data_IF_242813370428
#
_entry.id   IF_242813370428
#
_cell.length_a   1.000
_cell.length_b   1.000
_cell.length_c   1.000
_cell.angle_alpha   90.00
_cell.angle_beta   90.00
_cell.angle_gamma   90.00
#
_symmetry.space_group_name_H-M   'P 1'
#
loop_
_entity.id
_entity.type
_entity.pdbx_description
1 polymer ?
#
# COMPACT_ATOMS: atom_id res chain seq x y z
N UNK A 1 -9.60 3.89 -22.40
CA UNK A 1 -10.14 2.57 -21.92
C UNK A 1 -9.54 2.18 -21.01
N UNK A 2 -10.10 2.04 -19.57
CA UNK A 2 -9.55 1.26 -18.16
C UNK A 2 -9.71 -0.62 -19.25
N UNK A 3 -8.48 -0.95 -18.73
CA UNK A 3 -8.55 -2.30 -18.40
C UNK A 3 -8.44 -2.93 -17.17
N UNK A 4 -8.90 -3.88 -16.99
CA UNK A 4 -8.29 -5.28 -15.60
C UNK A 4 -8.43 -6.25 -16.13
N UNK A 5 -6.81 -6.93 -16.14
CA UNK A 5 -6.71 -8.15 -15.72
C UNK A 5 -6.33 -9.04 -14.62
N UNK A 6 -7.06 -10.27 -14.33
CA UNK A 6 -7.03 -10.59 -13.39
C UNK A 6 -6.81 -12.16 -13.42
N UNK A 7 -5.56 -12.49 -12.48
CA UNK A 7 -5.67 -14.25 -11.92
C UNK A 7 -5.46 -14.39 -10.69
N UNK A 8 -5.83 -15.34 -10.07
CA UNK A 8 -5.16 -15.79 -8.58
C UNK A 8 -4.00 -14.81 -8.09
N UNK A 9 -3.12 -14.90 -8.98
CA UNK A 9 -1.64 -14.54 -8.29
C UNK A 9 -1.25 -13.33 -8.81
N UNK A 10 -1.79 -12.46 -10.05
CA UNK A 10 -1.44 -11.23 -10.28
C UNK A 10 -2.52 -10.59 -11.05
N UNK A 11 -2.44 -9.41 -10.56
CA UNK A 11 -4.07 -8.16 -11.38
C UNK A 11 -3.30 -6.97 -11.99
N UNK A 12 -3.25 -6.76 -13.21
CA UNK A 12 -3.22 -5.49 -14.08
C UNK A 12 -4.58 -4.68 -14.38
N UNK A 13 -4.61 -3.34 -13.48
CA UNK A 13 -5.27 -2.56 -13.50
C UNK A 13 -4.59 -1.22 -14.51
N UNK A 14 -4.83 -1.17 -15.94
CA UNK A 14 -4.29 -0.21 -17.01
C UNK A 14 -5.07 0.46 -17.12
N UNK A 15 -4.52 2.02 -16.49
CA UNK A 15 -5.15 3.83 -16.92
C UNK A 15 -6.58 3.23 -16.39
N UNK A 16 -6.67 2.97 -15.09
CA UNK A 16 -8.35 2.70 -14.59
C UNK A 16 -8.50 4.27 -14.75
N UNK A 17 -9.83 4.53 -14.91
CA UNK A 17 -10.33 5.91 -14.44
C UNK A 17 -11.62 5.70 -13.73
N UNK A 18 -12.42 4.77 -13.62
CA UNK A 18 -13.25 4.29 -12.65
C UNK A 18 -13.63 4.82 -11.22
N UNK A 19 -14.97 5.09 -10.84
CA UNK A 19 -14.70 6.09 -9.83
C UNK A 19 -14.14 5.02 -8.89
N UNK A 20 -13.60 5.58 -8.23
CA UNK A 20 -13.20 4.76 -6.91
C UNK A 20 -13.80 4.79 -5.64
N UNK A 21 -14.46 3.68 -5.43
CA UNK A 21 -15.70 3.53 -4.01
C UNK A 21 -15.11 3.93 -3.24
N UNK A 22 -15.29 5.03 -2.04
CA UNK A 22 -14.75 5.16 -1.10
C UNK A 22 -13.26 4.79 -0.39
N UNK A 23 -12.23 5.22 -0.60
CA UNK A 23 -11.02 4.21 -0.13
C UNK A 23 -11.28 4.42 1.21
N UNK A 24 -11.10 3.58 2.09
CA UNK A 24 -10.75 2.96 3.05
C UNK A 24 -9.00 2.69 3.27
N UNK A 25 -8.83 2.61 4.35
CA UNK A 25 -7.20 2.24 4.50
C UNK A 25 -7.86 0.86 4.29
N UNK A 26 -6.56 0.30 3.20
CA UNK A 26 -6.30 -1.22 3.30
C UNK A 26 -5.29 -1.90 3.06
N UNK A 27 -5.00 -3.07 3.45
CA UNK A 27 -3.58 -3.44 3.07
C UNK A 27 -3.94 -4.97 2.84
N UNK A 28 -3.05 -5.57 2.21
CA UNK A 28 -2.99 -7.13 1.22
C UNK A 28 -2.16 -7.71 1.71
N UNK A 29 -2.15 -9.11 0.70
CA UNK A 29 -0.45 -9.69 1.08
C UNK A 29 -0.14 -9.81 -0.38
N UNK A 30 -0.64 -9.30 -1.55
CA UNK A 30 0.31 -8.69 -2.73
C UNK A 30 1.18 -7.52 -2.54
N UNK A 31 2.30 -7.69 -3.26
CA UNK A 31 3.14 -6.48 -3.15
C UNK A 31 1.83 -5.32 -4.77
N UNK A 32 2.45 -4.28 -4.41
CA UNK A 32 1.87 -3.12 -5.54
C UNK A 32 2.54 -2.57 -5.99
N UNK A 33 2.53 -2.58 -7.77
CA UNK A 33 3.15 -1.02 -8.35
C UNK A 33 1.91 -0.68 -8.83
N UNK A 34 2.22 1.32 -8.75
CA UNK A 34 0.95 2.00 -8.56
C UNK A 34 1.83 2.87 -9.38
N UNK A 35 1.10 3.31 -10.47
CA UNK A 35 1.40 4.28 -11.39
C UNK A 35 0.42 5.29 -11.14
N UNK A 36 0.71 6.92 -11.01
CA UNK A 36 -0.34 8.04 -11.38
C UNK A 36 -0.04 8.54 -12.41
N UNK A 37 -1.56 9.07 -13.53
CA UNK A 37 -1.09 9.48 -14.74
C UNK A 37 -2.14 10.77 -14.63
N UNK A 38 -2.88 10.68 -14.02
CA UNK A 38 -3.79 11.92 -13.80
C UNK A 38 -4.79 12.51 -12.56
N UNK A 39 -5.32 13.47 -11.69
CA UNK A 39 -5.92 13.65 -10.77
C UNK A 39 -5.00 14.58 -9.97
N UNK A 40 -6.06 15.12 -8.74
CA UNK A 40 -5.32 15.17 -7.20
C UNK A 40 -5.53 14.80 -6.46
N UNK A 41 -4.70 14.02 -5.81
CA UNK A 41 -4.62 13.20 -4.46
C UNK A 41 -3.31 13.43 -3.58
N UNK A 42 -4.19 13.44 -2.69
CA UNK A 42 -3.17 13.07 -1.24
C UNK A 42 -3.26 11.08 -0.84
N UNK A 43 -2.32 10.65 -1.31
CA UNK A 43 -2.05 9.57 -0.76
C UNK A 43 -1.36 9.06 0.41
N UNK A 44 -1.89 8.60 1.42
CA UNK A 44 -1.52 8.34 2.66
C UNK A 44 -0.97 6.55 2.41
N UNK A 45 0.28 6.64 2.56
CA UNK A 45 1.16 5.42 2.36
C UNK A 45 2.09 4.49 4.01
N UNK A 46 1.70 4.08 4.27
CA UNK A 46 2.55 4.18 5.69
C UNK A 46 2.45 4.67 6.75
N UNK A 47 3.60 5.55 6.98
CA UNK A 47 3.70 6.80 7.10
C UNK A 47 4.12 7.79 6.73
N UNK A 48 4.14 7.85 5.65
CA UNK A 48 4.18 9.00 4.70
C UNK A 48 2.55 9.34 4.01
N UNK A 49 2.48 11.02 3.74
CA UNK A 49 1.99 11.33 2.57
C UNK A 49 2.38 11.92 1.71
N UNK A 50 1.54 11.90 0.27
CA UNK A 50 2.31 12.13 -0.81
C UNK A 50 0.99 13.11 -1.58
N UNK A 51 1.45 14.04 -2.18
CA UNK A 51 0.86 14.95 -3.04
C UNK A 51 1.19 14.09 -4.55
N UNK A 52 0.74 13.13 -5.09
CA UNK A 52 0.84 12.82 -6.25
C UNK A 52 1.01 13.87 -7.23
N UNK A 53 2.14 13.65 -8.50
CA UNK A 53 2.04 13.86 -9.88
C UNK A 53 2.02 13.09 -10.41
N UNK A 54 1.57 13.55 -12.02
CA UNK A 54 1.74 12.72 -12.96
C UNK A 54 3.02 12.42 -13.75
N UNK A 55 3.38 10.64 -13.49
CA UNK A 55 4.51 9.86 -13.62
C UNK A 55 4.86 9.85 -12.21
N UNK A 56 4.59 9.95 -11.35
CA UNK A 56 4.36 9.00 -9.81
C UNK A 56 4.56 7.28 -9.61
N UNK A 57 5.62 6.82 -9.78
CA UNK A 57 5.70 5.19 -9.36
C UNK A 57 5.50 5.21 -8.10
N UNK A 58 4.72 4.29 -7.81
CA UNK A 58 4.45 4.12 -6.22
C UNK A 58 5.00 2.40 -6.10
N UNK A 59 6.08 1.80 -4.99
CA UNK A 59 5.99 0.05 -4.55
C UNK A 59 5.21 0.51 -3.50
N UNK A 60 4.56 -0.55 -2.89
CA UNK A 60 4.01 -0.59 -1.92
C UNK A 60 4.42 -2.43 -1.64
N UNK A 61 5.31 -2.64 -0.30
CA UNK A 61 4.88 -3.66 -0.01
C UNK A 61 3.30 -3.94 0.74
N UNK A 62 2.29 -4.93 0.47
CA UNK A 62 1.00 -5.31 0.43
C UNK A 62 0.48 -5.10 1.73
N UNK A 63 1.46 -5.21 2.92
CA UNK A 63 1.16 -5.09 4.45
C UNK A 63 0.88 -3.61 5.14
N UNK A 64 1.70 -3.15 4.22
CA UNK A 64 1.91 -1.62 4.29
C UNK A 64 0.38 -0.54 4.50
N UNK A 65 0.11 -0.04 5.16
CA UNK A 65 -1.21 0.46 5.19
C UNK A 65 -1.66 2.09 4.58
N UNK A 66 -2.40 1.52 3.44
CA UNK A 66 -2.55 3.12 2.47
C UNK A 66 -4.07 3.26 1.97
N UNK A 67 -3.87 4.85 2.05
CA UNK A 67 -5.24 5.47 1.38
C UNK A 67 -4.81 6.35 0.41
N UNK A 68 -5.62 6.57 -1.04
CA UNK A 68 -5.44 7.74 -1.44
C UNK A 68 -6.51 8.37 -1.10
N UNK A 69 -7.06 9.90 -0.78
CA UNK A 69 -7.61 11.14 -0.85
C UNK A 69 -8.04 11.76 -2.04
N UNK A 70 -8.80 11.49 -2.95
CA UNK A 70 -8.74 12.12 -4.26
C UNK A 70 -9.86 13.17 -3.85
N UNK A 71 -9.15 13.84 -4.68
CA UNK A 71 -10.61 15.40 -5.36
C UNK A 71 -11.06 15.09 -6.28
N UNK A 72 -12.19 14.75 -6.10
CA UNK A 72 -13.35 14.40 -7.17
C UNK A 72 -13.67 14.95 -8.70
N UNK A 73 -13.17 16.29 -7.71
CA UNK A 73 -13.46 17.26 -8.92
C UNK A 73 -12.63 17.03 -10.15
N UNK A 74 -11.68 16.26 -10.25
CA UNK A 74 -10.60 15.88 -11.39
C UNK A 74 -10.66 14.21 -11.93
N UNK A 75 -10.62 13.74 -12.93
CA UNK A 75 -10.50 13.01 -13.27
C UNK A 75 -8.78 12.09 -12.39
N UNK A 76 -9.41 10.25 -11.91
CA UNK A 76 -8.45 10.02 -11.14
C UNK A 76 -8.07 8.94 -11.92
N UNK A 77 -7.02 9.09 -13.20
CA UNK A 77 -6.08 8.08 -13.64
C UNK A 77 -4.82 7.14 -13.14
N UNK A 78 -4.85 5.81 -12.75
CA UNK A 78 -3.83 5.14 -12.46
C UNK A 78 -3.65 3.65 -13.16
N UNK A 79 -2.69 3.31 -12.95
CA UNK A 79 -2.11 2.32 -13.58
C UNK A 79 -1.98 0.98 -12.15
N UNK A 80 -2.46 0.34 -11.84
CA UNK A 80 -2.20 -0.90 -10.87
C UNK A 80 -1.69 -2.12 -11.13
N UNK A 81 -0.82 -2.81 -10.62
CA UNK A 81 -0.12 -4.11 -10.74
C UNK A 81 -0.09 -4.72 -9.16
N UNK A 82 -1.47 -5.48 -9.34
CA UNK A 82 -1.32 -6.31 -7.87
C UNK A 82 -0.69 -7.78 -8.02
N UNK A 83 0.75 -8.09 -7.22
CA UNK A 83 1.05 -9.27 -7.45
C UNK A 83 1.45 -10.32 -6.41
N UNK A 84 1.21 -11.34 -6.22
CA UNK A 84 1.54 -12.01 -5.08
C UNK A 84 3.72 -12.37 -5.52
N UNK A 85 4.32 -12.07 -4.29
CA UNK A 85 5.95 -12.53 -5.05
C UNK A 85 5.87 -14.06 -5.25
N UNK A 86 5.32 -14.81 -4.95
CA UNK A 86 5.04 -16.39 -5.62
C UNK A 86 5.06 -16.56 -6.92
N UNK A 87 4.33 -15.12 -7.66
CA UNK A 87 4.32 -15.37 -9.13
C UNK A 87 5.66 -15.37 -10.05
N UNK A 88 6.14 -14.23 -9.52
CA UNK A 88 7.63 -13.96 -9.87
C UNK A 88 8.29 -15.23 -9.90
N UNK A 89 8.44 -16.36 -8.96
CA UNK A 89 9.24 -17.06 -8.24
C UNK A 89 8.79 -18.28 -9.43
N UNK A 90 7.20 -18.22 -9.92
CA UNK A 90 7.05 -19.48 -10.66
C UNK A 90 7.13 -18.77 -12.21
N UNK A 91 7.20 -17.54 -12.42
CA UNK A 91 8.07 -17.47 -13.42
C UNK A 91 9.33 -16.86 -14.32
N UNK A 92 9.77 -17.26 -13.04
CA UNK A 92 11.59 -16.93 -12.82
C UNK A 92 11.81 -17.92 -12.08
N UNK A 93 11.77 -19.20 -12.29
CA UNK A 93 12.52 -19.82 -11.14
C UNK A 93 14.04 -20.30 -10.94
N UNK A 94 14.72 -19.45 -11.62
CA UNK A 94 16.15 -18.99 -11.22
C UNK A 94 16.50 -17.71 -11.11
N UNK A 95 15.81 -16.86 -10.38
CA UNK A 95 15.97 -15.55 -9.65
C UNK A 95 16.95 -16.37 -7.96
N UNK A 96 18.06 -15.44 -8.56
CA UNK A 96 18.87 -15.60 -7.53
C UNK A 96 18.51 -14.75 -6.35
N UNK A 97 18.29 -15.67 -5.35
CA UNK A 97 17.93 -14.92 -4.08
C UNK A 97 19.05 -14.68 -2.98
N UNK A 98 20.13 -15.49 -3.25
CA UNK A 98 21.04 -15.22 -2.67
C UNK A 98 21.80 -14.61 -2.60
N UNK A 99 22.00 -13.78 -3.73
CA UNK A 99 23.25 -13.04 -4.31
C UNK A 99 23.00 -11.48 -4.37
N UNK A 100 22.19 -10.94 -4.00
CA UNK A 100 22.01 -9.39 -3.89
C UNK A 100 21.02 -8.91 -5.11
N UNK A 101 21.23 -9.85 -6.32
CA UNK A 101 20.00 -9.30 -6.79
C UNK A 101 19.27 -9.73 -7.30
N UNK A 102 18.37 -9.62 -6.08
CA UNK A 102 16.78 -10.40 -5.64
C UNK A 102 15.99 -8.81 -6.46
N UNK A 103 15.14 -9.13 -7.46
CA UNK A 103 14.91 -8.03 -7.76
C UNK A 103 13.27 -7.64 -7.43
N UNK A 104 12.74 -8.25 -6.27
CA UNK A 104 11.89 -8.00 -5.27
C UNK A 104 12.21 -6.90 -4.33
N UNK A 105 13.74 -6.96 -4.03
CA UNK A 105 14.58 -6.11 -2.89
C UNK A 105 13.95 -4.87 -2.65
N UNK A 106 13.24 -4.24 -3.75
CA UNK A 106 13.07 -2.82 -3.72
C UNK A 106 11.75 -2.77 -2.54
N UNK A 107 10.63 -3.89 -2.75
CA UNK A 107 9.40 -4.21 -1.96
C UNK A 107 9.94 -4.55 -0.69
N UNK A 108 10.76 -5.46 -0.27
CA UNK A 108 11.14 -6.14 0.96
C UNK A 108 11.87 -4.91 1.52
N UNK A 109 13.12 -4.42 1.12
CA UNK A 109 13.70 -3.81 1.95
C UNK A 109 12.76 -1.94 2.33
N UNK A 110 12.28 -1.34 1.00
CA UNK A 110 12.11 -0.35 1.60
C UNK A 110 10.79 -0.17 2.00
N UNK A 111 9.62 -1.34 2.36
CA UNK A 111 8.46 -1.18 2.12
C UNK A 111 7.39 -0.91 1.39
N UNK A 112 7.98 0.62 1.16
CA UNK A 112 6.82 1.56 0.53
C UNK A 112 8.33 2.93 -0.35
N UNK A 113 7.96 2.57 -1.49
CA UNK A 113 8.68 3.53 -2.14
C UNK A 113 7.99 4.36 -2.87
N UNK A 114 8.63 6.08 -3.30
CA UNK A 114 8.05 7.22 -4.12
C UNK A 114 8.97 7.21 -5.08
N UNK A 115 8.65 6.52 -6.36
CA UNK A 115 9.79 7.24 -7.70
C UNK A 115 9.32 8.56 -8.45
N UNK A 116 9.77 9.44 -8.15
CA UNK A 116 10.25 10.43 -9.23
C UNK A 116 10.77 10.11 -10.48
N UNK A 117 10.29 9.46 -11.42
CA UNK A 117 10.36 8.91 -12.69
C UNK A 117 10.84 9.94 -13.46
N UNK A 118 12.56 10.19 -14.03
CA UNK A 118 12.88 11.22 -15.04
C UNK A 118 12.24 10.38 -16.38
N UNK A 119 11.80 11.17 -17.04
CA UNK A 119 10.96 11.21 -18.39
C UNK A 119 11.25 9.94 -19.17
N UNK A 120 12.79 9.53 -19.40
CA UNK A 120 13.14 8.45 -20.47
C UNK A 120 12.39 6.90 -19.22
N UNK A 121 12.71 7.37 -17.89
CA UNK A 121 11.99 5.76 -17.47
C UNK A 121 10.39 6.07 -17.19
N UNK A 122 9.95 7.43 -17.54
CA UNK A 122 8.27 6.66 -17.37
C UNK A 122 7.59 6.34 -18.68
N UNK A 123 8.35 7.32 -19.81
CA UNK A 123 8.40 7.00 -21.15
C UNK A 123 8.38 4.97 -21.22
N UNK A 124 9.52 4.58 -20.74
CA UNK A 124 9.93 3.04 -20.04
C UNK A 124 8.62 2.55 -19.82
N UNK A 125 8.42 2.66 -18.81
CA UNK A 125 7.31 2.34 -17.41
C UNK A 125 5.86 2.00 -18.42
N UNK A 126 5.70 3.00 -18.67
CA UNK A 126 4.16 3.12 -19.47
C UNK A 126 4.45 2.47 -21.48
N UNK A 127 5.63 2.12 -21.42
CA UNK A 127 6.28 1.41 -22.81
C UNK A 127 5.53 -0.28 -22.50
N UNK A 128 6.40 -0.33 -21.27
CA UNK A 128 5.98 -1.93 -20.67
C UNK A 128 4.41 -2.30 -20.15
N UNK A 129 3.73 -1.34 -19.59
CA UNK A 129 2.67 -1.11 -19.12
C UNK A 129 1.57 -1.57 -20.21
N UNK A 130 1.64 -0.90 -21.06
CA UNK A 130 0.96 -0.79 -22.64
C UNK A 130 1.25 -2.11 -23.63
N UNK A 131 2.30 -2.84 -23.40
CA UNK A 131 2.91 -3.91 -23.58
C UNK A 131 2.03 -4.73 -22.77
N UNK A 132 1.96 -4.92 -21.61
CA UNK A 132 1.15 -5.95 -20.87
C UNK A 132 -0.24 -5.81 -21.15
N UNK A 133 -0.85 -4.63 -21.18
CA UNK A 133 -2.32 -4.30 -21.79
C UNK A 133 -2.12 -5.06 -22.72
N UNK A 134 -1.52 -5.13 -23.71
CA UNK A 134 -1.81 -5.95 -25.04
C UNK A 134 -1.94 -7.16 -25.22
N UNK A 135 -1.71 -8.01 -24.27
CA UNK A 135 -1.40 -9.49 -23.93
C UNK A 135 -2.36 -10.01 -23.35
N UNK A 136 -2.44 -8.92 -22.10
CA UNK A 136 -3.95 -9.57 -21.32
C UNK A 136 -5.62 -9.88 -21.40
N UNK A 137 -5.81 -9.67 -22.77
CA UNK A 137 -7.00 -10.21 -23.21
C UNK A 137 -7.04 -11.47 -23.73
N UNK A 138 -5.04 -12.51 -24.02
CA UNK A 138 -5.26 -13.35 -24.41
C UNK A 138 -4.74 -14.63 -23.98
N UNK A 139 -5.34 -15.41 -23.61
CA UNK A 139 -5.58 -16.58 -22.75
C UNK A 139 -4.64 -17.83 -23.60
N UNK A 140 -4.30 -17.43 -24.43
CA UNK A 140 -2.68 -18.61 -25.18
C UNK A 140 -1.68 -18.43 -24.38
N UNK A 141 -1.12 -19.37 -24.97
CA UNK A 141 0.54 -19.32 -24.46
C UNK A 141 1.15 -18.53 -24.47
N UNK A 142 1.64 -18.04 -26.05
CA UNK A 142 2.34 -17.23 -26.30
C UNK A 142 1.87 -15.66 -25.74
N UNK A 143 0.83 -15.24 -25.93
CA UNK A 143 0.22 -14.13 -25.07
C UNK A 143 0.47 -14.14 -23.32
N UNK A 144 -0.18 -15.16 -22.64
CA UNK A 144 1.02 -15.59 -21.61
C UNK A 144 1.74 -14.94 -21.34
N UNK A 145 2.80 -15.92 -21.81
CA UNK A 145 4.43 -15.72 -21.77
C UNK A 145 4.73 -14.12 -22.05
N UNK A 146 4.31 -13.57 -22.90
CA UNK A 146 4.61 -12.28 -23.47
C UNK A 146 4.46 -11.01 -22.31
N UNK A 147 2.88 -11.71 -21.72
CA UNK A 147 2.83 -10.21 -20.74
C UNK A 147 3.46 -10.56 -19.24
N UNK A 148 4.23 -11.90 -19.06
CA UNK A 148 5.22 -12.06 -17.81
C UNK A 148 6.25 -11.57 -18.25
N UNK A 149 6.72 -11.95 -19.50
CA UNK A 149 8.59 -11.24 -19.94
C UNK A 149 8.27 -9.67 -19.64
N UNK A 150 6.91 -9.06 -20.10
CA UNK A 150 6.88 -7.63 -19.92
C UNK A 150 6.74 -7.27 -18.63
N UNK A 151 6.59 -7.98 -17.46
CA UNK A 151 5.98 -7.78 -15.99
C UNK A 151 7.63 -7.85 -15.92
N UNK A 152 8.15 -9.04 -15.48
CA UNK A 152 9.41 -9.44 -15.30
C UNK A 152 10.51 -7.45 -15.67
N UNK A 153 10.51 -7.58 -16.97
CA UNK A 153 11.24 -6.22 -17.51
C UNK A 153 10.95 -5.26 -16.82
N UNK A 154 9.78 -4.70 -16.68
CA UNK A 154 9.43 -4.05 -15.47
C UNK A 154 10.01 -3.62 -14.06
N UNK A 155 10.13 -4.97 -13.73
CA UNK A 155 10.43 -5.10 -12.74
C UNK A 155 12.01 -5.69 -12.69
N UNK A 156 13.04 -5.44 -13.48
CA UNK A 156 13.92 -5.35 -13.28
C UNK A 156 14.75 -3.70 -13.89
N UNK A 157 13.83 -3.13 -14.29
CA UNK A 157 14.04 -2.03 -14.53
C UNK A 157 13.72 -0.72 -13.25
N UNK A 158 12.63 -1.43 -12.51
CA UNK A 158 12.04 -0.96 -11.05
C UNK A 158 13.85 -0.97 -10.21
N UNK A 159 14.14 -2.40 -10.60
CA UNK A 159 15.08 -2.83 -9.91
C UNK A 159 16.22 -1.80 -9.87
N UNK A 160 16.77 -1.61 -10.92
CA UNK A 160 17.84 -0.71 -11.52
C UNK A 160 17.56 0.81 -10.84
N UNK A 161 16.40 1.25 -11.20
CA UNK A 161 15.80 2.65 -10.53
C UNK A 161 15.88 2.83 -9.58
N UNK A 162 15.76 1.88 -8.61
CA UNK A 162 16.39 1.98 -6.64
C UNK A 162 17.47 2.19 -6.66
N UNK A 163 18.40 1.67 -7.25
CA UNK A 163 19.84 1.31 -7.60
C UNK A 163 20.11 2.85 -6.66
N UNK A 164 19.76 3.83 -7.50
CA UNK A 164 20.19 5.51 -7.14
C UNK A 164 19.55 5.64 -5.50
N UNK A 165 20.35 6.91 -4.53
CA UNK A 165 19.60 7.00 -3.73
C UNK A 165 18.63 8.05 -3.44
N UNK A 166 17.77 7.47 -3.73
CA UNK A 166 15.98 7.78 -3.24
C UNK A 166 15.99 9.44 -2.95
N UNK A 167 16.11 10.53 -3.00
CA UNK A 167 16.19 12.04 -2.37
C UNK A 167 14.24 11.78 -1.96
N UNK A 168 14.67 12.07 -0.22
CA UNK A 168 13.49 11.73 0.52
C UNK A 168 13.07 13.36 0.31
N UNK A 169 11.63 13.44 -0.91
CA UNK A 169 10.86 14.72 -1.24
C UNK A 169 10.39 15.26 0.24
N UNK A 170 10.75 16.23 0.28
CA UNK A 170 9.90 17.69 1.80
C UNK A 170 8.14 17.24 1.05
N UNK A 171 7.50 17.04 2.16
CA UNK A 171 6.09 17.47 2.13
C UNK A 171 5.87 18.93 1.20
N UNK A 172 4.76 18.79 0.54
CA UNK A 172 4.45 19.67 -0.35
C UNK A 172 4.07 20.99 0.41
N UNK A 173 3.67 21.10 1.53
CA UNK A 173 2.88 22.13 2.21
C UNK A 173 3.15 22.58 3.38
N UNK A 174 2.31 23.26 4.36
CA UNK A 174 2.59 23.32 5.65
C UNK A 174 1.57 22.19 6.14
N UNK A 175 0.43 22.18 5.40
CA UNK A 175 -0.38 21.04 5.98
C UNK A 175 -0.13 20.05 5.94
N UNK A 176 0.36 19.99 5.07
CA UNK A 176 0.72 17.95 4.56
C UNK A 176 2.12 17.98 5.81
N UNK A 177 3.36 19.04 6.25
CA UNK A 177 3.97 19.15 7.35
C UNK A 177 3.16 18.72 8.58
N UNK A 178 2.27 19.65 9.15
CA UNK A 178 1.18 19.01 10.47
C UNK A 178 0.75 17.41 9.85
N UNK A 179 0.20 17.25 9.38
CA UNK A 179 -0.44 15.75 9.07
C UNK A 179 0.65 14.57 8.96
N UNK A 180 1.95 15.16 8.60
CA UNK A 180 2.90 14.21 8.24
C UNK A 180 3.63 14.00 9.67
N UNK A 181 3.89 15.00 10.93
CA UNK A 181 4.46 14.91 11.88
C UNK A 181 3.11 14.60 12.77
N UNK A 182 1.81 14.39 12.53
CA UNK A 182 1.06 13.84 13.58
C UNK A 182 1.13 12.17 13.25
N UNK A 183 1.30 11.76 12.14
CA UNK A 183 0.93 10.40 11.04
C UNK A 183 2.50 9.65 12.30
N UNK A 184 3.69 10.91 12.58
CA UNK A 184 4.79 10.61 13.28
C UNK A 184 4.60 10.17 14.20
N UNK A 185 4.16 10.96 15.11
CA UNK A 185 3.66 10.94 16.15
C UNK A 185 2.85 9.92 16.98
N UNK A 186 2.08 9.02 15.99
CA UNK A 186 1.36 7.94 16.06
C UNK A 186 1.80 7.37 15.82
N UNK A 187 2.71 6.91 15.00
CA UNK A 187 3.30 5.65 14.61
C UNK A 187 4.48 5.75 16.17
N UNK A 188 4.85 6.40 16.36
CA UNK A 188 5.65 6.35 17.84
C UNK A 188 4.93 5.81 19.10
N UNK A 189 3.55 6.07 18.88
CA UNK A 189 2.65 6.01 20.37
C UNK A 189 1.66 5.26 19.80
N UNK A 190 1.60 4.23 18.42
CA UNK A 190 0.10 3.76 18.69
C UNK A 190 -0.65 2.84 19.15
N UNK A 191 0.45 2.31 20.15
CA UNK A 191 0.47 1.43 21.57
C UNK A 191 -0.20 2.22 22.71
N UNK A 192 -0.07 3.32 23.04
CA UNK A 192 -0.10 4.03 24.36
C UNK A 192 -1.70 4.34 24.02
N UNK A 193 -2.08 4.44 25.44
CA UNK A 193 -3.06 5.48 25.39
C UNK A 193 -3.60 6.99 25.14
N UNK A 194 -3.19 7.38 23.43
CA UNK A 194 -3.35 8.90 23.01
C UNK A 194 -4.16 9.38 23.35
N UNK A 195 -4.52 10.93 23.77
CA UNK A 195 -5.31 11.72 23.35
C UNK A 195 -5.11 12.66 21.95
N UNK A 196 -6.03 13.57 21.75
CA UNK A 196 -5.78 14.27 20.77
C UNK A 196 -4.99 15.73 20.65
N UNK A 197 -5.36 16.20 22.62
CA UNK A 197 -5.04 16.93 23.24
C UNK A 197 -3.83 16.89 23.01
N UNK A 198 -2.58 15.53 23.29
CA UNK A 198 -0.86 15.39 23.43
C UNK A 198 -0.53 15.15 22.40
N UNK A 199 -1.18 15.12 21.28
CA UNK A 199 -0.67 15.10 20.16
C UNK A 199 -0.74 16.46 19.43
N UNK A 200 -1.73 17.42 19.77
CA UNK A 200 -1.70 18.69 19.13
C UNK A 200 -0.80 19.19 19.97
N UNK A 201 -0.63 19.46 21.35
CA UNK A 201 0.43 19.86 22.60
C UNK A 201 1.78 19.13 21.96
N UNK A 202 2.35 17.89 21.32
CA UNK A 202 3.67 18.41 21.12
C UNK A 202 4.05 18.95 19.36
N UNK A 203 2.80 19.35 18.70
CA UNK A 203 2.75 20.20 17.67
C UNK A 203 2.67 21.52 17.96
N UNK A 204 1.91 22.07 19.10
CA UNK A 204 2.01 23.76 19.41
C UNK A 204 1.05 23.73 18.68
N UNK A 205 -0.51 22.76 18.35
CA UNK A 205 -1.45 23.50 17.69
C UNK A 205 -2.42 22.86 18.45
N UNK A 206 -3.53 24.02 17.58
CA UNK A 206 -5.17 23.94 18.63
C UNK A 206 -5.54 22.45 18.00
N UNK A 207 -6.16 21.21 18.86
CA UNK A 207 -6.84 20.42 18.71
C UNK A 207 -7.84 20.23 17.56
N UNK A 208 -8.64 21.21 17.17
CA UNK A 208 -9.17 21.63 16.36
C UNK A 208 -9.04 21.87 15.21
N UNK A 209 -8.03 22.23 14.71
CA UNK A 209 -6.58 23.19 13.73
C UNK A 209 -6.69 21.42 13.10
N UNK A 210 -6.00 21.29 13.89
CA UNK A 210 -5.27 20.19 14.00
C UNK A 210 -6.39 18.42 13.07
N UNK A 211 -7.49 18.04 14.26
CA UNK A 211 -8.16 17.36 13.41
C UNK A 211 -8.93 17.73 12.10
N UNK A 212 -8.73 19.32 12.03
CA UNK A 212 -9.22 19.36 10.56
C UNK A 212 -8.47 19.55 9.70
N UNK A 213 -6.95 20.21 9.68
CA UNK A 213 -6.36 19.55 9.16
C UNK A 213 -5.76 18.25 8.61
N UNK A 214 -6.00 17.62 9.45
CA UNK A 214 -5.81 16.19 9.32
C UNK A 214 -6.79 15.62 8.64
N UNK A 215 -8.08 15.40 8.81
CA UNK A 215 -9.22 15.16 7.73
C UNK A 215 -9.20 15.61 6.36
N UNK A 216 -9.38 16.88 6.28
CA UNK A 216 -9.04 17.69 5.09
C UNK A 216 -7.46 16.85 4.02
N UNK A 217 -6.70 17.05 4.63
CA UNK A 217 -5.64 16.34 3.80
C UNK A 217 -6.00 14.67 3.66
N UNK A 218 -6.20 14.11 4.60
CA UNK A 218 -6.33 12.51 4.61
C UNK A 218 -7.28 11.99 4.29
N UNK A 219 -8.72 12.69 4.10
CA UNK A 219 -10.26 12.44 4.10
C UNK A 219 -10.58 11.31 5.53
N UNK A 220 -9.61 11.48 6.60
CA UNK A 220 -10.09 10.90 7.81
C UNK A 220 -10.06 11.47 8.95
N UNK A 221 -10.52 10.70 10.03
CA UNK A 221 -9.80 11.61 11.22
C UNK A 221 -8.90 10.97 11.78
N UNK A 222 -8.34 11.49 12.85
CA UNK A 222 -6.52 11.07 13.78
C UNK A 222 -6.99 9.61 14.09
N UNK A 223 -8.53 9.74 15.05
CA UNK A 223 -8.40 8.21 15.89
C UNK A 223 -8.78 7.43 14.73
N UNK A 224 -9.40 7.17 13.24
CA UNK A 224 -9.74 6.50 12.46
C UNK A 224 -8.29 5.73 11.99
N UNK A 225 -7.21 6.85 11.50
CA UNK A 225 -6.26 6.55 11.41
C UNK A 225 -5.35 5.61 12.08
N UNK A 226 -5.37 5.76 13.70
CA UNK A 226 -4.58 5.37 14.95
C UNK A 226 -5.36 3.89 14.99
N UNK A 227 -6.62 3.67 14.53
CA UNK A 227 -7.43 2.21 15.00
C UNK A 227 -6.81 1.59 13.55
N UNK A 228 -7.37 2.36 12.27
CA UNK A 228 -6.66 1.26 10.90
C UNK A 228 -5.22 0.68 11.10
N UNK A 229 -4.19 1.49 11.98
CA UNK A 229 -2.57 1.42 12.05
C UNK A 229 -2.97 0.01 13.52
N UNK A 230 -3.62 0.20 14.05
CA UNK A 230 -3.60 -1.04 15.51
C UNK A 230 -4.16 -2.28 14.79
N UNK A 231 -4.75 -2.33 13.95
CA UNK A 231 -5.15 -3.14 13.19
C UNK A 231 -4.49 -3.69 12.49
N UNK A 232 -3.88 -2.74 11.60
CA UNK A 232 -3.40 -3.26 10.48
C UNK A 232 -1.99 -4.23 11.10
N UNK A 233 -1.32 -3.28 12.55
CA UNK A 233 -0.36 -3.95 13.24
C UNK A 233 -0.61 -5.57 13.72
N UNK A 234 -1.99 -5.19 14.21
CA UNK A 234 -2.53 -7.14 14.70
C UNK A 234 -2.12 -7.98 13.40
N UNK A 235 -3.13 -7.95 12.06
CA UNK A 235 -2.41 -8.18 10.86
C UNK A 235 -1.41 -8.85 11.06
N UNK A 236 -0.20 -8.43 10.75
CA UNK A 236 1.24 -8.48 10.81
C UNK A 236 1.01 -9.70 12.09
N UNK A 237 1.39 -9.32 13.37
CA UNK A 237 1.72 -10.05 14.31
C UNK A 237 0.94 -11.40 14.15
N UNK A 238 -0.58 -11.39 13.41
CA UNK A 238 -1.04 -12.81 13.34
C UNK A 238 -0.11 -13.81 12.33
N UNK A 239 0.35 -13.11 11.42
CA UNK A 239 1.36 -13.73 10.23
C UNK A 239 2.91 -14.27 11.40
N UNK A 240 3.53 -12.84 12.08
CA UNK A 240 5.06 -13.27 11.88
C UNK A 240 4.85 -13.72 13.61
N UNK A 241 4.14 -13.78 14.49
CA UNK A 241 3.71 -14.24 15.24
C UNK A 241 2.77 -15.28 16.34
N UNK A 242 3.05 -16.57 15.24
CA UNK A 242 1.35 -17.46 15.53
C UNK A 242 1.52 -17.97 16.42
N UNK A 243 2.62 -18.16 17.83
CA UNK A 243 1.95 -18.52 19.14
C UNK A 243 1.31 -17.32 19.58
N UNK A 244 0.94 -15.96 19.85
CA UNK A 244 0.59 -15.46 20.35
C UNK A 244 -1.00 -15.53 20.19
N UNK A 245 -1.97 -15.11 21.56
CA UNK A 245 -3.47 -15.25 21.15
C UNK A 245 -3.50 -14.14 20.59
N UNK A 246 -5.44 -13.76 20.56
CA UNK A 246 -5.78 -13.13 19.73
C UNK A 246 -5.86 -11.90 21.23
N UNK A 247 -5.99 -12.34 22.17
CA UNK A 247 -5.49 -11.10 23.15
C UNK A 247 -4.62 -10.53 23.78
N UNK A 248 -3.26 -11.75 23.42
CA UNK A 248 -2.39 -11.16 23.41
C UNK A 248 -2.11 -9.80 22.35
N UNK A 249 -2.13 -9.87 20.80
CA UNK A 249 -2.13 -9.23 20.10
C UNK A 249 -3.25 -7.84 20.21
N UNK A 250 -4.52 -8.48 20.52
CA UNK A 250 -5.14 -6.99 21.02
C UNK A 250 -4.50 -6.01 21.97
N UNK A 251 -4.02 -6.39 23.42
CA UNK A 251 -3.64 -5.81 24.03
C UNK A 251 -2.14 -4.88 23.44
N UNK A 252 -1.27 -5.62 22.67
CA UNK A 252 -0.26 -5.16 22.22
C UNK A 252 -0.71 -3.94 20.89
N UNK A 253 -1.42 -4.29 20.67
CA UNK A 253 -1.79 -3.20 19.62
C UNK A 253 -2.46 -2.38 20.12
N UNK A 254 -2.64 -2.04 21.35
CA UNK A 254 -3.14 -0.86 22.08
C UNK A 254 -4.82 -0.28 22.33
N UNK A 255 -5.17 -1.93 22.11
CA UNK A 255 -6.63 -2.02 23.10
C UNK A 255 -6.68 -2.51 24.42
N UNK A 256 -7.41 -1.56 24.83
CA UNK A 256 -7.84 -1.74 26.28
C UNK A 256 -8.45 -2.79 26.36
N UNK A 257 -9.34 -3.22 25.65
CA UNK A 257 -10.78 -3.94 25.93
C UNK A 257 -10.93 -4.94 24.79
N UNK A 258 -10.54 -6.16 24.61
CA UNK A 258 -10.73 -7.41 23.56
C UNK A 258 -12.02 -7.04 22.68
N UNK A 259 -13.46 -7.02 23.44
CA UNK A 259 -14.34 -7.11 22.81
C UNK A 259 -14.67 -5.41 21.71
N UNK A 260 -13.80 -4.57 22.13
CA UNK A 260 -13.80 -3.60 21.49
C UNK A 260 -12.65 -3.69 19.73
N UNK A 261 -11.58 -4.57 20.45
CA UNK A 261 -10.53 -4.57 19.19
C UNK A 261 -11.66 -5.63 18.21
N UNK A 262 -11.58 -7.21 18.31
CA UNK A 262 -12.60 -7.77 17.97
C UNK A 262 -13.63 -7.20 16.82
N UNK A 263 -14.75 -6.31 17.48
CA UNK A 263 -15.85 -5.43 16.76
C UNK A 263 -14.92 -4.31 15.46
N UNK A 264 -13.87 -3.93 15.93
CA UNK A 264 -13.17 -2.88 14.90
C UNK A 264 -12.74 -3.62 13.89
N UNK A 265 -12.34 -4.90 14.34
CA UNK A 265 -11.31 -5.89 13.62
C UNK A 265 -12.06 -6.36 12.47
N UNK A 266 -13.85 -6.98 13.18
CA UNK A 266 -14.14 -7.39 12.12
C UNK A 266 -14.73 -6.60 10.74
N UNK A 267 -15.33 -5.23 11.63
CA UNK A 267 -15.74 -4.05 10.90
C UNK A 267 -14.61 -4.06 9.77
N UNK A 268 -13.46 -3.66 10.19
CA UNK A 268 -12.13 -3.06 9.05
C UNK A 268 -11.91 -4.11 7.87
N UNK A 269 -11.93 -5.43 8.74
CA UNK A 269 -11.14 -6.54 7.97
C UNK A 269 -12.49 -8.05 7.23
N UNK A 270 -13.08 -7.49 7.68
CA UNK A 270 -14.40 -8.51 7.12
C UNK A 270 -14.57 -9.64 8.04
N UNK A 271 -13.89 -10.33 8.93
CA UNK A 271 -13.86 -11.31 9.43
C UNK A 271 -13.54 -10.96 10.57
N UNK A 272 -13.65 -12.08 11.90
CA UNK A 272 -12.99 -11.97 13.20
C UNK A 272 -12.06 -12.63 13.58
N UNK A 273 -11.07 -11.55 13.94
CA UNK A 273 -9.51 -11.90 14.44
C UNK A 273 -8.92 -13.76 14.57
N UNK A 274 -9.80 -14.02 15.22
CA UNK A 274 -9.68 -15.78 14.95
C UNK A 274 -9.88 -16.66 13.79
N UNK A 275 -11.21 -16.08 13.19
CA UNK A 275 -11.12 -16.31 11.79
C UNK A 275 -9.87 -16.20 10.80
N UNK A 276 -9.77 -14.56 10.56
CA UNK A 276 -8.45 -14.19 10.14
C UNK A 276 -7.50 -15.25 10.06
N UNK A 277 -6.78 -15.64 11.69
CA UNK A 277 -5.94 -16.23 12.22
C UNK A 277 -5.83 -17.70 11.76
N UNK A 278 -7.35 -18.10 11.64
CA UNK A 278 -7.32 -19.50 10.87
C UNK A 278 -6.87 -20.00 9.59
N UNK A 279 -7.51 -18.66 8.64
CA UNK A 279 -7.21 -18.44 7.11
C UNK A 279 -6.10 -18.82 6.95
N UNK A 280 -4.71 -17.86 7.54
CA UNK A 280 -3.72 -17.38 7.54
C UNK A 280 -3.13 -18.65 7.26
N UNK A 281 -2.93 -19.88 7.95
CA UNK A 281 -2.54 -21.30 8.72
C UNK A 281 -3.55 -22.36 7.85
N UNK A 282 -4.72 -22.44 7.41
CA UNK A 282 -5.28 -23.21 6.44
C UNK A 282 -4.44 -23.15 5.06
N UNK A 283 -3.83 -24.13 5.01
CA UNK A 283 -3.69 -24.34 3.68
C UNK A 283 -4.88 -24.55 2.62
N UNK A 284 -4.98 -24.29 1.54
CA UNK A 284 -5.78 -24.06 0.10
C UNK A 284 -5.99 -26.03 0.02
N UNK A 285 -6.67 -26.17 0.68
CA UNK A 285 -7.52 -27.84 0.58
C UNK A 285 -7.97 -27.68 -1.00
N UNK A 286 -7.29 -28.73 -1.64
CA UNK A 286 -7.52 -29.13 -3.04
C UNK A 286 -9.37 -29.34 -3.51
N UNK A 287 -10.19 -28.14 -4.22
CA UNK A 287 -10.90 -28.52 -4.81
C UNK A 287 -11.00 -28.39 -6.21
#
# INVERSE_FOLDING_TARGET
>A
MSFIHHTSMFELQYRNAAPYEVPHFHSHSSYEIYMFHAGKVHYLIGDQIYMLEPGDLILMHGLTLHRPNIDTCYPYVRSIIHFDPRYVEAVHPNLPVESGDDVLRPFRELKYARLKLPSAHREEAERLLTRMKSFAGRSDFVGERRMQLAFLDLLYCIYDWCKEPMAALPPAGEREKYVQETIRVIEGCYQEDVTLDDIAERQHLNKYYLSKVFKDVTGTTVFTYLYHRRINQAKVWFLTEPQWSVTDVSFRAGFKHLPHFSRLFKQMVGCTPEQYRKQLFSSPEKQ
#
